data_IF_131680651760
#
_entry.id   IF_131680651760
#
_cell.length_a   1.000
_cell.length_b   1.000
_cell.length_c   1.000
_cell.angle_alpha   90.00
_cell.angle_beta   90.00
_cell.angle_gamma   90.00
#
_symmetry.space_group_name_H-M   'P 1'
#
loop_
_entity.id
_entity.type
_entity.pdbx_description
1 polymer ?
#
# COMPACT_ATOMS: atom_id res chain seq x y z
N UNK A 1 5.32 11.82 0.96
CA UNK A 1 5.79 11.33 -0.33
C UNK A 1 7.33 10.44 -0.27
N UNK A 2 7.84 10.57 0.48
CA UNK A 2 9.32 9.73 0.63
C UNK A 2 8.78 8.25 0.46
N UNK A 3 8.04 7.45 1.38
CA UNK A 3 7.63 6.44 1.14
C UNK A 3 7.28 5.54 0.26
N UNK A 4 6.82 6.27 -0.83
CA UNK A 4 6.71 5.85 -1.72
C UNK A 4 7.59 5.59 -2.77
N UNK A 5 8.50 6.91 -2.88
CA UNK A 5 9.73 7.17 -3.75
C UNK A 5 10.81 5.73 -3.23
N UNK A 6 10.79 5.81 -1.76
CA UNK A 6 11.40 4.43 -1.47
C UNK A 6 10.91 3.18 -1.87
N UNK A 7 9.51 2.97 -1.65
CA UNK A 7 9.13 1.42 -2.57
C UNK A 7 8.68 1.46 -4.41
N UNK A 8 9.09 2.69 -5.02
CA UNK A 8 9.90 2.64 -6.44
C UNK A 8 11.00 2.33 -6.11
N UNK A 9 12.38 2.67 -5.27
CA UNK A 9 13.51 2.58 -5.44
C UNK A 9 13.61 0.86 -4.91
N UNK A 10 13.00 0.76 -4.07
CA UNK A 10 13.02 -0.97 -3.56
C UNK A 10 12.37 -1.72 -4.57
N UNK A 11 11.39 -1.69 -5.47
CA UNK A 11 10.74 -2.45 -6.38
C UNK A 11 11.36 -2.34 -8.04
N UNK A 12 11.98 -1.42 -8.09
CA UNK A 12 13.33 -1.50 -9.01
C UNK A 12 14.57 -2.34 -8.76
N UNK A 13 14.58 -2.40 -7.62
CA UNK A 13 16.17 -3.07 -7.46
C UNK A 13 16.01 -4.71 -6.87
N UNK A 14 15.24 -4.82 -5.95
CA UNK A 14 14.68 -6.11 -5.06
C UNK A 14 13.19 -6.11 -4.53
N UNK A 15 12.25 -6.26 -5.82
CA UNK A 15 10.93 -6.48 -5.57
C UNK A 15 10.14 -7.11 -4.58
N UNK A 16 11.48 -8.20 -4.48
CA UNK A 16 10.86 -9.31 -3.53
C UNK A 16 11.25 -9.56 -2.12
N UNK A 17 11.73 -8.06 -2.06
CA UNK A 17 12.82 -7.84 -0.87
C UNK A 17 11.37 -7.85 0.47
N UNK A 18 12.05 -8.45 1.55
CA UNK A 18 11.24 -8.48 2.52
C UNK A 18 10.68 -6.90 3.23
N UNK A 19 11.31 -6.17 2.85
CA UNK A 19 11.68 -4.66 3.05
C UNK A 19 10.04 -4.40 2.26
N UNK A 20 9.85 -4.22 0.79
CA UNK A 20 8.76 -3.89 0.02
C UNK A 20 7.95 -4.67 0.59
N UNK A 21 7.49 -5.56 1.12
CA UNK A 21 6.32 -5.98 2.21
C UNK A 21 5.88 -5.19 3.44
N UNK A 22 6.84 -4.87 4.10
CA UNK A 22 6.77 -3.55 4.59
C UNK A 22 6.37 -2.45 4.30
N UNK A 23 6.63 -1.93 3.27
CA UNK A 23 6.45 -0.37 2.53
C UNK A 23 5.15 -0.77 2.26
N UNK A 24 4.25 -2.05 1.65
CA UNK A 24 3.35 -1.80 0.75
C UNK A 24 2.31 -1.65 2.56
N UNK A 25 2.74 -2.67 3.60
CA UNK A 25 2.00 -2.52 4.85
C UNK A 25 2.02 -1.58 5.86
N UNK A 26 2.82 -0.39 5.59
CA UNK A 26 2.68 1.08 5.76
C UNK A 26 2.01 1.74 5.40
N UNK A 27 2.36 1.78 3.82
CA UNK A 27 1.52 2.47 2.68
C UNK A 27 -0.15 2.17 2.06
N UNK A 28 -0.57 1.14 2.54
CA UNK A 28 -1.98 0.73 2.65
C UNK A 28 -3.06 1.06 4.09
N UNK A 29 -1.93 1.64 4.62
CA UNK A 29 -2.25 1.97 6.12
C UNK A 29 -2.71 3.75 6.19
N UNK A 30 -2.05 4.49 5.00
CA UNK A 30 -1.80 5.89 5.29
C UNK A 30 -3.66 6.04 4.96
N UNK A 31 -4.00 7.45 5.28
CA UNK A 31 -5.40 7.47 4.13
C UNK A 31 -5.40 7.97 2.49
N UNK A 32 -6.93 8.09 2.78
CA UNK A 32 -7.12 8.37 0.92
C UNK A 32 -6.56 9.51 0.28
N UNK A 33 -6.72 10.66 1.17
CA UNK A 33 -5.95 11.57 0.89
C UNK A 33 -4.54 11.91 0.77
N UNK A 34 -4.10 11.68 1.56
CA UNK A 34 -2.35 11.15 1.73
C UNK A 34 -2.32 10.18 0.48
N UNK A 35 -2.73 9.41 -0.22
CA UNK A 35 -2.38 8.26 -1.11
C UNK A 35 -3.01 9.16 -2.33
N UNK A 36 -3.80 10.18 -2.19
CA UNK A 36 -4.44 10.78 -3.27
C UNK A 36 -3.24 11.81 -4.24
N UNK A 37 -2.94 12.57 -3.12
CA UNK A 37 -1.97 13.07 -3.27
C UNK A 37 -0.48 12.91 -4.18
N UNK A 38 -0.31 11.69 -4.13
CA UNK A 38 0.95 11.02 -5.26
C UNK A 38 0.65 11.21 -6.79
N UNK A 39 1.37 11.97 -7.56
CA UNK A 39 1.36 11.88 -8.85
C UNK A 39 1.60 10.52 -9.02
N UNK A 40 0.65 9.57 -9.15
CA UNK A 40 0.29 7.95 -9.97
C UNK A 40 0.97 7.96 -10.66
N UNK A 41 0.84 8.56 -11.56
CA UNK A 41 2.13 9.01 -12.92
C UNK A 41 3.66 8.89 -12.98
N UNK A 42 4.27 9.06 -11.92
CA UNK A 42 5.26 8.74 -11.21
C UNK A 42 5.33 7.85 -10.40
N UNK A 43 4.35 7.11 -10.05
CA UNK A 43 4.22 5.55 -9.39
C UNK A 43 4.58 4.52 -10.42
N UNK A 44 5.21 3.23 -10.35
CA UNK A 44 5.19 2.14 -10.95
C UNK A 44 3.54 1.48 -10.99
N UNK A 45 2.93 0.80 -11.52
CA UNK A 45 1.65 0.51 -11.83
C UNK A 45 1.23 -0.57 -10.82
N UNK A 46 2.12 -1.67 -10.79
CA UNK A 46 2.24 -2.42 -10.11
C UNK A 46 2.44 -2.48 -8.26
N UNK A 47 3.42 -1.48 -7.73
CA UNK A 47 3.43 -0.83 -6.83
C UNK A 47 1.97 -0.11 -6.20
N UNK A 48 1.98 0.28 -7.02
CA UNK A 48 0.00 0.95 -6.71
C UNK A 48 -0.91 0.09 -6.53
N UNK A 49 -1.22 -1.32 -7.63
CA UNK A 49 -1.48 -2.39 -7.19
C UNK A 49 -1.43 -2.95 -6.10
N UNK A 50 -0.16 -3.98 -5.54
CA UNK A 50 -0.19 -4.36 -4.36
C UNK A 50 -0.64 -3.12 -3.26
N UNK A 51 -0.79 -1.57 -2.92
CA UNK A 51 -1.00 -1.24 -2.04
C UNK A 51 -2.55 -1.04 -1.84
N UNK A 52 -3.34 -0.82 -2.94
CA UNK A 52 -4.68 -1.01 -3.12
C UNK A 52 -4.89 -2.30 -2.85
N UNK A 53 -4.56 -3.20 -3.03
CA UNK A 53 -4.70 -4.73 -2.30
C UNK A 53 -4.47 -4.91 -1.26
N UNK A 54 -3.67 -4.85 -0.65
CA UNK A 54 -3.28 -4.44 0.87
C UNK A 54 -4.67 -3.69 1.32
N UNK A 55 -5.02 -2.42 0.99
CA UNK A 55 -5.37 -1.46 1.68
C UNK A 55 -7.06 -2.37 1.70
N UNK A 56 -7.58 -2.65 0.57
CA UNK A 56 -9.11 -3.63 0.52
C UNK A 56 -8.61 -4.98 1.46
N UNK A 57 -7.89 -5.35 1.11
CA UNK A 57 -7.53 -6.61 2.24
C UNK A 57 -7.98 -6.07 3.93
N UNK A 58 -7.39 -5.41 4.22
CA UNK A 58 -7.21 -4.33 5.44
C UNK A 58 -8.46 -3.86 5.89
N UNK A 59 -9.48 -3.36 5.11
CA UNK A 59 -10.89 -3.10 4.95
C UNK A 59 -11.86 -4.10 5.22
N UNK A 60 -11.45 -5.14 4.27
CA UNK A 60 -12.55 -6.17 4.19
C UNK A 60 -12.34 -6.88 6.00
N UNK A 61 -10.73 -7.38 6.43
CA UNK A 61 -10.58 -7.94 7.52
C UNK A 61 -11.23 -7.34 8.49
N UNK A 62 -11.68 -5.77 8.21
CA UNK A 62 -11.73 -4.99 9.68
C UNK A 62 -13.49 -5.00 9.85
N UNK A 63 -14.08 -5.33 8.33
CA UNK A 63 -15.54 -5.21 8.24
C UNK A 63 -15.70 -6.82 8.89
N UNK A 64 -15.48 -7.68 8.55
CA UNK A 64 -15.59 -9.22 9.07
C UNK A 64 -15.22 -9.03 10.47
N UNK A 65 -14.36 -8.32 10.95
CA UNK A 65 -14.57 -8.67 12.89
C UNK A 65 -15.43 -7.68 13.54
N UNK A 66 -15.66 -6.50 12.25
CA UNK A 66 -17.34 -5.90 12.91
C UNK A 66 -18.22 -6.61 13.22
N UNK A 67 -18.60 -7.79 12.14
CA UNK A 67 -19.74 -8.06 11.91
C UNK A 67 -20.05 -9.92 13.05
N UNK A 68 -18.60 -9.49 13.45
CA UNK A 68 -18.42 -10.73 14.50
C UNK A 68 -18.62 -9.97 16.09
N UNK A 69 -18.69 -8.38 16.02
CA UNK A 69 -19.34 -7.69 17.17
C UNK A 69 -20.36 -7.57 17.44
N UNK A 70 -21.33 -8.49 16.27
CA UNK A 70 -22.74 -7.73 16.29
C UNK A 70 -24.05 -8.91 16.51
#
# INVERSE_FOLDING_TARGET
>A
MKLFQIACAVAEHDRHSPTMTLLIDKLSSMKREELSELRFSQVPGDVVADVFAAKMKRREMRRKKWCCLL
#
